data_IF_089964062989
#
_entry.id   IF_089964062989
#
_cell.length_a   1.000
_cell.length_b   1.000
_cell.length_c   1.000
_cell.angle_alpha   90.00
_cell.angle_beta   90.00
_cell.angle_gamma   90.00
#
_symmetry.space_group_name_H-M   'P 1'
#
loop_
_entity.id
_entity.type
_entity.pdbx_description
1 polymer ?
#
# COMPACT_ATOMS: atom_id res chain seq x y z
N UNK A 1 -10.98 7.39 -11.91
CA UNK A 1 -9.66 6.75 -11.38
C UNK A 1 -9.90 5.94 -10.44
N UNK A 2 -9.23 4.42 -10.13
CA UNK A 2 -9.78 3.84 -8.73
C UNK A 2 -8.12 4.04 -7.84
N UNK A 3 -8.31 4.00 -6.96
CA UNK A 3 -7.94 4.88 -5.66
C UNK A 3 -7.19 3.00 -5.19
N UNK A 4 -5.87 2.94 -5.31
CA UNK A 4 -5.27 1.82 -4.65
C UNK A 4 -4.25 2.43 -3.27
N UNK A 5 -4.46 1.72 -2.52
CA UNK A 5 -3.55 1.21 -1.19
C UNK A 5 -2.69 0.95 -1.30
N UNK A 6 -1.75 0.86 -1.19
CA UNK A 6 -0.57 -0.24 -0.77
C UNK A 6 -0.17 -0.49 0.22
N UNK A 7 -0.02 -1.27 0.53
CA UNK A 7 0.52 -1.91 1.69
C UNK A 7 1.87 -2.68 2.01
N UNK A 8 2.60 -1.99 2.68
CA UNK A 8 4.11 -2.29 2.51
C UNK A 8 4.81 -1.07 1.90
N UNK A 9 6.67 -0.87 2.21
CA UNK A 9 7.25 -0.05 1.68
C UNK A 9 8.58 -0.37 0.84
N UNK A 10 8.76 -1.84 0.84
CA UNK A 10 9.79 -2.38 0.87
C UNK A 10 10.20 -1.98 -1.06
N UNK A 11 10.77 -3.01 -1.42
CA UNK A 11 11.09 -2.94 -2.96
C UNK A 11 10.41 -3.34 -3.62
N UNK A 12 9.42 -4.07 -3.23
CA UNK A 12 8.30 -4.64 -4.45
C UNK A 12 7.01 -3.61 -4.33
N UNK A 13 7.03 -2.96 -3.51
CA UNK A 13 6.10 -1.69 -3.17
C UNK A 13 6.65 -0.10 -3.76
N UNK A 14 7.71 -0.51 -3.74
CA UNK A 14 8.38 1.05 -4.35
C UNK A 14 8.28 0.29 -6.35
N UNK A 15 8.51 -0.30 -6.82
CA UNK A 15 8.40 -0.64 -8.44
C UNK A 15 7.04 -0.72 -8.26
N UNK A 16 6.05 -1.38 -7.66
CA UNK A 16 4.40 -2.03 -8.33
C UNK A 16 3.78 -0.09 -8.29
N UNK A 17 4.47 0.65 -6.90
CA UNK A 17 3.50 1.91 -7.00
C UNK A 17 3.88 2.68 -7.92
N UNK A 18 5.14 3.12 -8.36
CA UNK A 18 5.30 3.26 -9.25
C UNK A 18 4.65 2.80 -10.89
N UNK A 19 4.99 1.73 -11.23
CA UNK A 19 4.27 1.00 -12.38
C UNK A 19 2.84 1.74 -12.12
N UNK A 20 2.13 1.14 -11.13
CA UNK A 20 0.56 1.58 -10.92
C UNK A 20 0.00 3.18 -11.76
N UNK A 21 1.21 3.96 -10.92
CA UNK A 21 0.93 5.41 -10.93
C UNK A 21 1.33 5.52 -12.28
N UNK A 22 2.10 4.93 -13.31
CA UNK A 22 2.55 5.20 -14.51
C UNK A 22 1.35 4.91 -15.43
N UNK A 23 0.77 3.78 -15.09
CA UNK A 23 -0.67 3.05 -15.75
C UNK A 23 -1.90 4.10 -15.63
N UNK A 24 -2.19 4.74 -14.97
CA UNK A 24 -2.87 6.15 -14.80
C UNK A 24 -3.51 5.26 -13.40
N UNK A 25 -3.04 4.82 -12.90
CA UNK A 25 -4.12 4.65 -11.58
C UNK A 25 -3.57 5.75 -10.08
N UNK A 26 -4.51 5.94 -8.81
CA UNK A 26 -4.40 6.74 -8.27
C UNK A 26 -3.77 6.21 -6.84
N UNK A 27 -2.62 6.18 -6.59
CA UNK A 27 -1.85 5.79 -5.37
C UNK A 27 -2.67 6.83 -4.41
N UNK A 28 -3.36 6.27 -3.40
CA UNK A 28 -4.13 6.92 -2.38
C UNK A 28 -3.21 7.40 -1.37
N UNK A 29 -2.50 6.07 -0.74
CA UNK A 29 -1.83 6.23 0.39
C UNK A 29 -0.82 5.09 0.50
N UNK A 30 -0.02 4.91 1.45
CA UNK A 30 1.27 3.98 1.71
C UNK A 30 0.70 3.43 2.95
N UNK A 31 0.18 2.23 3.16
CA UNK A 31 -0.21 1.71 4.80
C UNK A 31 1.48 0.65 4.93
N UNK A 32 2.23 1.15 5.98
CA UNK A 32 3.52 0.26 6.29
C UNK A 32 3.85 0.48 7.82
N UNK A 33 4.30 -0.80 8.50
CA UNK A 33 4.62 -0.24 9.57
C UNK A 33 6.38 0.65 9.67
N UNK A 34 7.13 0.64 8.34
CA UNK A 34 8.28 1.42 8.17
C UNK A 34 7.80 2.58 8.24
N UNK A 35 7.71 3.87 9.39
CA UNK A 35 7.52 4.80 8.36
C UNK A 35 8.70 5.84 7.82
N UNK A 36 9.65 5.39 8.18
CA UNK A 36 11.22 6.08 7.20
C UNK A 36 10.64 5.71 5.46
N UNK A 37 10.85 4.30 5.55
CA UNK A 37 10.16 4.08 3.87
C UNK A 37 9.08 4.83 3.59
N UNK A 38 7.72 4.39 4.12
CA UNK A 38 6.83 4.68 3.71
C UNK A 38 6.63 6.14 3.50
N UNK A 39 7.85 7.07 4.31
CA UNK A 39 7.50 8.36 3.94
C UNK A 39 8.08 8.70 2.50
N UNK A 40 9.56 7.76 2.29
CA UNK A 40 10.36 8.09 0.78
C UNK A 40 9.09 7.96 -0.01
N UNK A 41 9.07 6.89 -0.21
CA UNK A 41 7.88 5.65 -1.45
C UNK A 41 6.93 6.89 -1.49
N UNK A 42 6.17 7.56 -0.40
CA UNK A 42 4.91 8.76 -0.05
C UNK A 42 5.31 9.67 -0.72
N UNK A 43 6.51 10.25 -0.79
CA UNK A 43 7.17 11.78 -1.09
C UNK A 43 7.60 11.03 -2.62
N UNK A 44 7.92 10.33 -3.29
CA UNK A 44 8.06 9.95 -4.38
C UNK A 44 7.24 9.77 -5.70
N UNK A 45 5.80 9.15 -4.74
CA UNK A 45 4.90 9.58 -5.48
C UNK A 45 3.72 10.03 -5.31
N UNK A 46 4.08 11.14 -4.21
CA UNK A 46 2.87 12.27 -4.23
C UNK A 46 1.71 11.95 -3.26
N UNK A 47 1.63 10.76 -3.00
CA UNK A 47 0.64 10.52 -1.51
C UNK A 47 0.73 10.55 -0.43
N UNK A 48 -0.37 10.33 0.65
CA UNK A 48 0.37 10.37 2.41
C UNK A 48 0.32 8.85 2.32
N UNK A 49 0.76 8.56 3.72
CA UNK A 49 0.96 7.37 4.31
C UNK A 49 0.75 7.75 5.54
N UNK A 50 0.86 6.07 6.03
CA UNK A 50 0.44 5.99 7.68
C UNK A 50 0.53 4.42 8.07
N UNK A 51 1.01 3.89 9.03
CA UNK A 51 1.32 2.99 10.20
C UNK A 51 0.45 2.85 10.65
N UNK A 52 -1.35 3.37 10.42
CA UNK A 52 -2.25 2.98 11.80
C UNK A 52 -3.09 2.96 11.02
N UNK A 53 -4.25 2.03 11.21
CA UNK A 53 -5.55 1.61 10.51
C UNK A 53 -6.30 1.91 10.14
N UNK A 54 -6.93 3.14 11.33
CA UNK A 54 -8.10 4.27 11.67
C UNK A 54 -7.79 4.95 10.75
N UNK A 55 -6.10 5.32 10.12
CA UNK A 55 -6.02 6.61 9.61
C UNK A 55 -5.92 6.48 7.75
N UNK A 56 -6.20 5.11 7.65
CA UNK A 56 -6.50 4.74 6.51
C UNK A 56 -7.48 5.27 5.60
N UNK A 57 -7.15 6.16 4.61
CA UNK A 57 -8.31 7.00 3.98
C UNK A 57 -9.15 5.30 2.70
N UNK A 58 -9.90 5.97 2.68
CA UNK A 58 -10.80 4.80 1.46
C UNK A 58 -10.29 4.71 0.25
N UNK A 59 -10.02 3.28 -0.07
CA UNK A 59 -9.69 3.19 -1.18
C UNK A 59 -10.41 1.92 -2.40
N UNK A 60 -10.30 2.02 -3.49
CA UNK A 60 -11.22 0.91 -4.39
C UNK A 60 -10.58 -0.34 -4.35
N UNK A 61 -8.81 -0.71 -4.18
CA UNK A 61 -8.01 -1.43 -4.27
C UNK A 61 -7.11 -1.63 -3.34
N UNK A 62 -6.62 -2.62 -2.15
CA UNK A 62 -6.01 -2.81 -1.35
C UNK A 62 -4.40 -3.41 -2.32
N UNK A 63 -3.11 -3.27 -2.18
CA UNK A 63 -2.25 -4.20 -3.29
C UNK A 63 -1.30 -4.62 -2.08
N UNK A 64 -1.54 -5.79 -1.49
CA UNK A 64 -0.36 -6.31 -0.50
C UNK A 64 0.76 -6.89 -0.67
N UNK A 65 1.69 -6.02 -0.38
CA UNK A 65 3.48 -6.03 -0.92
C UNK A 65 4.20 -6.33 0.60
N UNK A 66 3.91 -7.39 1.03
CA UNK A 66 4.69 -7.95 2.54
C UNK A 66 4.74 -9.17 2.16
N UNK A 67 5.51 -9.50 3.33
CA UNK A 67 6.33 -10.88 3.19
C UNK A 67 4.78 -11.93 3.45
N UNK A 68 5.34 -12.76 3.36
CA UNK A 68 4.53 -14.44 3.48
C UNK A 68 3.92 -14.50 5.40
N UNK A 69 4.90 -14.03 6.08
CA UNK A 69 4.64 -14.34 7.52
C UNK A 69 3.89 -13.02 7.90
N UNK A 70 3.89 -12.03 7.32
CA UNK A 70 2.96 -10.46 7.71
C UNK A 70 1.49 -10.34 6.69
N UNK A 71 1.51 -11.37 5.75
CA UNK A 71 0.23 -11.63 5.38
C UNK A 71 -1.26 -11.68 6.37
N UNK A 72 -1.23 -12.67 6.74
CA UNK A 72 -2.08 -13.07 7.70
C UNK A 72 -2.57 -11.78 8.61
N UNK A 73 -1.91 -11.00 9.19
CA UNK A 73 -2.15 -10.18 9.99
C UNK A 73 -2.72 -9.11 9.33
N UNK A 74 -2.12 -8.65 8.09
CA UNK A 74 -2.79 -7.73 7.29
C UNK A 74 -4.00 -7.72 7.14
N UNK A 75 -3.92 -9.20 6.20
CA UNK A 75 -5.59 -9.61 5.56
C UNK A 75 -6.76 -9.54 6.92
N UNK A 76 -6.23 -9.72 8.12
CA UNK A 76 -6.95 -9.77 8.98
C UNK A 76 -8.05 -8.53 9.65
N UNK A 77 -6.99 -7.15 9.04
CA UNK A 77 -7.27 -5.97 9.55
C UNK A 77 -8.10 -5.41 8.54
N UNK A 78 -7.79 -5.96 7.08
CA UNK A 78 -8.73 -5.77 6.22
C UNK A 78 -9.54 -6.26 5.07
N UNK A 79 -10.03 -7.06 6.06
CA UNK A 79 -10.78 -8.65 5.17
C UNK A 79 -12.09 -7.94 4.80
N UNK A 80 -12.72 -6.81 5.34
CA UNK A 80 -13.93 -6.43 4.72
C UNK A 80 -13.78 -5.54 3.22
N UNK A 81 -12.81 -5.54 3.15
CA UNK A 81 -12.06 -4.48 1.68
C UNK A 81 -11.34 -5.36 0.64
N UNK A 82 -11.90 -5.20 -0.62
CA UNK A 82 -10.86 -5.76 -1.84
C UNK A 82 -9.36 -6.00 -1.53
N UNK A 83 -8.52 -7.11 -1.71
CA UNK A 83 -7.62 -6.79 -1.67
C UNK A 83 -6.67 -7.85 -2.53
N UNK A 84 -5.66 -7.30 -3.36
CA UNK A 84 -5.11 -7.70 -4.13
C UNK A 84 -3.42 -8.35 -3.50
N UNK A 85 -3.27 -9.64 -3.35
CA UNK A 85 -1.40 -9.88 -3.07
C UNK A 85 -0.71 -10.35 -3.69
N UNK A 86 0.51 -9.43 -3.78
CA UNK A 86 1.84 -10.10 -4.57
C UNK A 86 2.71 -10.30 -3.45
N UNK A 87 3.68 -11.64 -3.44
CA UNK A 87 4.92 -11.93 -2.67
C UNK A 87 5.87 -10.71 -2.75
N UNK A 88 6.14 -10.47 -1.76
CA UNK A 88 7.58 -9.63 -2.14
C UNK A 88 8.99 -10.14 -1.76
#
# INVERSE_FOLDING_TARGET
>A
MKKILIIGSGNVAHHLSIALKNSGFEISQIFSRNLITSEKLASKIGCDFTSEIEKVQDYDLAVLCVKDDEIQNVVNQFYKRPIVHTSG
#
